data_IF_738109360928
#
_entry.id   IF_738109360928
#
_cell.length_a   1.000
_cell.length_b   1.000
_cell.length_c   1.000
_cell.angle_alpha   90.00
_cell.angle_beta   90.00
_cell.angle_gamma   90.00
#
_symmetry.space_group_name_H-M   'P 1'
#
loop_
_entity.id
_entity.type
_entity.pdbx_description
1 polymer ?
#
# COMPACT_ATOMS: atom_id res chain seq x y z
N UNK A 1 -18.43 13.33 15.39
CA UNK A 1 -19.10 12.99 14.64
C UNK A 1 -19.34 13.88 13.10
N UNK A 2 -18.80 12.64 12.36
CA UNK A 2 -17.87 13.45 11.00
C UNK A 2 -18.68 13.34 9.27
N UNK A 3 -19.13 14.73 9.44
CA UNK A 3 -19.99 15.17 8.32
C UNK A 3 -19.46 14.85 6.87
N UNK A 4 -19.66 13.29 6.46
CA UNK A 4 -19.90 13.13 5.32
C UNK A 4 -19.68 14.00 3.79
N UNK A 5 -19.18 14.06 3.41
CA UNK A 5 -19.40 15.38 2.35
C UNK A 5 -20.55 14.47 1.16
N UNK A 6 -22.00 14.98 1.29
CA UNK A 6 -22.61 14.61 -0.06
C UNK A 6 -22.12 15.40 -1.42
N UNK A 7 -21.38 14.07 -1.99
CA UNK A 7 -20.83 14.52 -3.47
C UNK A 7 -22.02 14.64 -4.20
N UNK A 8 -22.64 15.83 -4.19
CA UNK A 8 -24.42 15.46 -5.14
C UNK A 8 -23.98 15.13 -6.99
N UNK A 9 -22.44 15.25 -7.06
CA UNK A 9 -22.08 14.62 -8.55
C UNK A 9 -21.41 13.25 -7.95
N UNK A 10 -21.96 12.57 -8.15
CA UNK A 10 -21.02 11.14 -8.27
C UNK A 10 -19.89 11.18 -9.21
N UNK A 11 -18.50 10.24 -8.37
CA UNK A 11 -17.71 10.02 -9.26
C UNK A 11 -17.74 10.01 -10.29
N UNK A 12 -17.48 10.92 -11.21
CA UNK A 12 -17.28 10.90 -12.84
C UNK A 12 -16.72 9.57 -12.90
N UNK A 13 -16.84 8.74 -13.90
CA UNK A 13 -16.21 7.36 -13.88
C UNK A 13 -14.97 7.46 -14.41
N UNK A 14 -13.68 7.01 -14.23
CA UNK A 14 -12.66 7.64 -14.88
C UNK A 14 -12.28 6.11 -15.71
N UNK A 15 -11.74 6.83 -17.07
CA UNK A 15 -11.98 7.36 -17.80
C UNK A 15 -12.62 7.93 -17.89
N UNK A 16 -12.70 10.06 -18.36
CA UNK A 16 -13.72 10.51 -18.66
C UNK A 16 -14.48 9.69 -20.10
N UNK A 17 -15.95 9.47 -20.21
CA UNK A 17 -16.37 9.33 -21.02
C UNK A 17 -16.46 7.98 -21.40
N UNK A 18 -16.59 7.00 -20.02
CA UNK A 18 -16.49 5.65 -19.94
C UNK A 18 -18.41 5.50 -20.28
N UNK A 19 -19.28 4.61 -20.99
CA UNK A 19 -20.09 4.16 -21.50
C UNK A 19 -20.84 3.39 -20.27
N UNK A 20 -20.06 1.64 -19.47
CA UNK A 20 -20.24 0.98 -18.45
C UNK A 20 -19.79 1.62 -17.35
N UNK A 21 -20.63 1.07 -16.27
CA UNK A 21 -20.36 1.32 -14.52
C UNK A 21 -18.90 0.13 -14.28
N UNK A 22 -18.03 0.32 -13.53
CA UNK A 22 -17.52 -0.83 -13.03
C UNK A 22 -17.91 -1.33 -11.78
N UNK A 23 -17.54 -2.78 -11.89
CA UNK A 23 -17.81 -3.60 -10.87
C UNK A 23 -17.34 -3.56 -9.86
N UNK A 24 -18.29 -3.55 -8.46
CA UNK A 24 -17.19 -3.74 -7.11
C UNK A 24 -16.13 -4.82 -7.33
N UNK A 25 -15.00 -3.66 -6.78
CA UNK A 25 -13.91 -4.03 -6.14
C UNK A 25 -13.82 -6.03 -6.26
N UNK A 26 -13.15 -6.77 -6.75
CA UNK A 26 -12.89 -8.20 -5.94
C UNK A 26 -12.30 -8.32 -4.65
N UNK A 27 -12.48 -8.84 -3.69
CA UNK A 27 -11.69 -9.15 -2.88
C UNK A 27 -10.53 -10.09 -2.79
N UNK A 28 -10.54 -10.37 -4.08
CA UNK A 28 -9.33 -11.67 -4.23
C UNK A 28 -8.20 -11.19 -4.39
N UNK A 29 -8.11 -9.41 -5.15
CA UNK A 29 -7.14 -8.80 -5.73
C UNK A 29 -6.35 -8.32 -4.88
N UNK A 30 -6.30 -8.62 -3.15
CA UNK A 30 -5.57 -8.15 -2.54
C UNK A 30 -4.69 -9.27 -2.22
N UNK A 31 -4.92 -10.49 -2.71
CA UNK A 31 -4.16 -11.64 -2.25
C UNK A 31 -4.06 -12.27 -3.57
N UNK A 32 -4.91 -12.26 -4.67
CA UNK A 32 -4.63 -12.64 -6.30
C UNK A 32 -3.99 -11.62 -7.35
N UNK A 33 -2.96 -11.95 -7.78
CA UNK A 33 -2.09 -10.82 -8.71
C UNK A 33 -3.40 -10.78 -10.44
N UNK A 34 -3.47 -12.54 -10.54
CA UNK A 34 -4.49 -12.13 -11.85
C UNK A 34 -5.67 -11.44 -11.68
N UNK A 35 -6.42 -11.60 -10.51
CA UNK A 35 -7.77 -10.89 -10.56
C UNK A 35 -7.79 -9.56 -9.82
N UNK A 36 -6.09 -8.79 -9.64
CA UNK A 36 -6.09 -7.52 -9.28
C UNK A 36 -5.73 -7.33 -10.97
N UNK A 37 -4.34 -7.84 -11.98
CA UNK A 37 -4.65 -7.44 -13.72
C UNK A 37 -6.17 -7.27 -14.17
N UNK A 38 -6.97 -8.44 -13.72
CA UNK A 38 -7.99 -8.24 -14.73
C UNK A 38 -9.38 -6.95 -14.09
N UNK A 39 -9.20 -6.67 -12.81
CA UNK A 39 -9.74 -5.39 -12.69
C UNK A 39 -8.97 -4.03 -12.83
N UNK A 40 -7.92 -4.35 -12.98
CA UNK A 40 -6.99 -3.19 -13.36
C UNK A 40 -7.13 -3.05 -15.39
N UNK A 41 -7.27 -4.22 -15.68
CA UNK A 41 -7.62 -4.10 -17.34
C UNK A 41 -9.31 -3.36 -17.88
N UNK A 42 -10.01 -3.90 -16.43
CA UNK A 42 -11.30 -3.32 -16.78
C UNK A 42 -11.92 -1.74 -16.43
N UNK A 43 -10.87 -1.77 -15.30
CA UNK A 43 -10.24 -0.24 -14.89
C UNK A 43 -10.03 0.92 -16.10
N UNK A 44 -8.89 0.48 -17.14
CA UNK A 44 -8.16 0.85 -17.67
C UNK A 44 -6.96 1.55 -16.57
N UNK A 45 -6.20 0.90 -16.08
CA UNK A 45 -5.50 1.23 -14.84
C UNK A 45 -4.46 0.29 -15.50
N UNK A 46 -3.18 1.40 -16.32
CA UNK A 46 -1.69 0.88 -16.56
C UNK A 46 -0.79 0.62 -15.30
N UNK A 47 -0.90 1.02 -14.33
CA UNK A 47 -0.16 0.85 -13.49
C UNK A 47 -0.68 1.08 -11.69
N UNK A 48 -0.60 0.33 -11.03
CA UNK A 48 -0.84 -0.33 -9.82
C UNK A 48 0.39 0.33 -8.35
N UNK A 49 -0.04 1.41 -7.75
CA UNK A 49 0.98 1.40 -6.59
C UNK A 49 0.47 1.33 -5.39
N UNK A 50 1.49 -0.44 -4.94
CA UNK A 50 0.70 -0.73 -3.31
C UNK A 50 1.01 -0.08 -1.99
N UNK A 51 -0.45 0.07 -1.54
CA UNK A 51 -0.12 0.84 -0.07
C UNK A 51 -0.58 -0.37 0.76
N UNK A 52 0.38 -0.10 1.88
CA UNK A 52 -0.38 -0.93 2.94
C UNK A 52 -1.76 -0.85 3.70
N UNK A 53 -2.67 -1.58 4.20
CA UNK A 53 -3.67 -1.38 4.67
C UNK A 53 -3.82 -1.18 6.15
N UNK A 54 -3.35 -2.88 6.25
CA UNK A 54 -3.67 -3.41 7.54
C UNK A 54 -1.91 -2.96 8.05
N UNK A 55 -1.13 -3.08 7.36
CA UNK A 55 0.07 -2.63 8.44
C UNK A 55 -0.03 -1.44 8.75
N UNK A 56 -0.51 -0.40 8.14
CA UNK A 56 -0.53 0.89 8.71
C UNK A 56 -0.93 1.16 9.98
N UNK A 57 -1.57 0.23 10.52
CA UNK A 57 -1.70 -0.18 12.02
C UNK A 57 -1.18 -0.33 13.09
N UNK A 58 -0.19 -1.23 12.58
CA UNK A 58 1.01 -1.76 13.51
C UNK A 58 1.68 -0.87 14.28
N UNK A 59 1.93 0.37 14.48
CA UNK A 59 2.51 1.35 14.88
C UNK A 59 2.29 1.50 16.61
N UNK A 60 0.72 0.97 16.18
CA UNK A 60 0.05 1.09 17.94
C UNK A 60 0.25 -0.19 18.70
N UNK A 61 1.35 -1.35 18.43
CA UNK A 61 1.21 -2.28 18.74
C UNK A 61 2.33 -1.81 20.31
N UNK A 62 2.43 -2.39 21.00
CA UNK A 62 3.81 -1.97 21.99
C UNK A 62 4.79 -2.05 21.98
N UNK A 63 5.08 -3.72 21.56
CA UNK A 63 6.45 -3.97 21.47
C UNK A 63 7.04 -3.40 19.78
N UNK A 64 7.46 -2.53 20.12
CA UNK A 64 8.55 -2.41 18.28
C UNK A 64 9.30 -3.24 18.21
N UNK A 65 9.85 -3.94 18.82
CA UNK A 65 10.63 -5.69 17.87
C UNK A 65 9.63 -6.50 17.30
N UNK A 66 8.36 -6.06 17.70
CA UNK A 66 7.67 -7.22 16.77
C UNK A 66 6.57 -5.95 15.84
N UNK A 67 6.89 -4.91 15.78
CA UNK A 67 5.85 -3.89 14.62
C UNK A 67 7.28 -4.12 13.47
N UNK A 68 8.52 -4.07 14.09
CA UNK A 68 9.81 -4.08 13.05
C UNK A 68 9.59 -5.54 12.11
N UNK A 69 9.41 -6.67 12.69
CA UNK A 69 9.03 -7.96 12.31
C UNK A 69 7.78 -8.30 11.40
N UNK A 70 6.83 -7.34 11.69
CA UNK A 70 5.44 -7.66 10.92
C UNK A 70 5.99 -6.65 9.60
N UNK A 71 7.15 -5.14 9.64
CA UNK A 71 7.30 -4.77 8.52
C UNK A 71 7.75 -5.77 7.81
N UNK A 72 8.92 -6.43 8.25
CA UNK A 72 9.81 -7.00 7.57
C UNK A 72 9.09 -8.46 6.76
N UNK A 73 7.70 -9.09 7.78
CA UNK A 73 7.16 -9.59 6.91
C UNK A 73 6.72 -9.33 5.53
N UNK A 74 6.00 -7.84 5.99
CA UNK A 74 4.95 -7.45 4.52
C UNK A 74 5.94 -6.94 3.62
N UNK A 75 7.13 -6.53 3.26
CA UNK A 75 8.01 -6.02 2.24
C UNK A 75 8.19 -7.25 2.06
N UNK A 76 9.00 -8.54 2.27
CA UNK A 76 8.88 -9.06 1.71
C UNK A 76 7.67 -10.20 1.08
N UNK A 77 6.80 -9.98 1.70
CA UNK A 77 5.21 -10.40 1.38
C UNK A 77 4.65 -9.52 -0.25
N UNK A 78 4.27 -8.48 0.16
CA UNK A 78 4.67 -7.22 -0.99
C UNK A 78 5.37 -7.63 -2.13
N UNK A 79 6.66 -7.47 -1.93
CA UNK A 79 7.74 -7.58 -3.22
C UNK A 79 7.58 -9.49 -3.28
N UNK A 80 7.00 -10.48 -2.62
CA UNK A 80 6.83 -11.65 -3.93
C UNK A 80 5.66 -11.16 -4.20
N UNK A 81 4.45 -10.87 -4.33
CA UNK A 81 3.27 -10.18 -4.67
C UNK A 81 3.45 -9.38 -6.27
N UNK A 82 4.45 -8.63 -5.83
CA UNK A 82 4.40 -7.48 -7.14
C UNK A 82 5.41 -8.41 -8.11
N UNK A 83 6.01 -9.02 -7.78
CA UNK A 83 7.06 -9.66 -8.46
C UNK A 83 5.90 -10.69 -9.94
N UNK A 84 4.91 -10.78 -9.77
CA UNK A 84 3.89 -11.70 -10.60
C UNK A 84 3.69 -10.50 -12.04
N UNK A 85 4.04 -9.16 -11.72
CA UNK A 85 3.23 -8.38 -12.92
C UNK A 85 4.53 -7.01 -12.35
N UNK A 86 5.89 -7.43 -12.84
CA UNK A 86 6.67 -5.58 -12.03
C UNK A 86 6.15 -4.61 -12.79
N UNK A 87 5.97 -5.08 -14.18
CA UNK A 87 5.65 -3.55 -15.28
C UNK A 87 4.50 -2.89 -14.84
N UNK A 88 3.33 -3.57 -14.04
CA UNK A 88 2.10 -3.30 -14.01
C UNK A 88 1.68 -2.76 -12.29
N UNK A 89 2.74 -3.41 -11.42
CA UNK A 89 2.80 -3.55 -10.01
C UNK A 89 3.71 -2.61 -9.16
N UNK A 90 3.40 -1.64 -9.11
CA UNK A 90 4.99 -1.12 -8.18
C UNK A 90 4.18 -0.87 -6.23
N UNK A 91 4.81 -0.83 -5.18
CA UNK A 91 5.16 -0.83 -4.32
C UNK A 91 5.84 0.32 -3.35
N UNK A 92 5.39 0.13 -1.74
CA UNK A 92 5.70 1.08 -1.11
C UNK A 92 6.01 0.49 0.32
N UNK A 93 7.13 1.41 0.51
CA UNK A 93 7.63 0.58 2.03
C UNK A 93 6.97 1.11 3.23
N UNK A 94 6.38 0.42 4.49
CA UNK A 94 6.52 1.21 5.62
C UNK A 94 7.47 1.17 6.45
N UNK A 95 7.64 2.75 6.69
CA UNK A 95 9.14 3.08 7.78
C UNK A 95 8.24 2.76 9.30
N UNK A 96 9.32 2.53 10.09
CA UNK A 96 8.65 2.38 11.55
C UNK A 96 9.62 3.93 11.55
N UNK A 97 8.48 4.24 12.41
CA UNK A 97 8.69 6.02 12.81
C UNK A 97 9.37 5.93 14.90
N UNK A 98 8.84 4.88 15.05
CA UNK A 98 9.21 4.14 16.41
C UNK A 98 10.41 3.81 16.41
N UNK A 99 11.45 3.25 15.71
CA UNK A 99 12.64 3.15 15.38
C UNK A 99 13.02 2.91 14.04
N UNK A 100 13.64 4.43 14.28
CA UNK A 100 14.29 4.87 13.08
C UNK A 100 15.58 4.67 12.28
N UNK A 101 16.29 4.38 13.06
CA UNK A 101 17.74 3.99 12.82
C UNK A 101 17.35 1.99 12.22
N UNK A 102 16.31 1.56 12.33
CA UNK A 102 16.03 0.18 11.74
C UNK A 102 14.79 0.49 10.61
N UNK A 103 14.39 1.71 11.05
CA UNK A 103 13.57 2.09 9.84
C UNK A 103 14.06 2.47 8.38
N UNK A 104 15.30 2.96 8.41
CA UNK A 104 16.33 3.90 7.70
C UNK A 104 17.29 2.59 7.03
N UNK A 105 17.57 1.75 7.98
CA UNK A 105 18.47 0.43 7.21
C UNK A 105 17.48 -0.31 6.19
N UNK A 106 15.85 -0.19 6.93
CA UNK A 106 15.35 -1.44 5.73
C UNK A 106 15.04 -0.32 4.46
N UNK A 107 15.17 0.82 4.80
CA UNK A 107 14.42 1.60 3.39
C UNK A 107 15.61 1.51 2.28
N UNK A 108 16.59 1.72 2.87
CA UNK A 108 18.12 1.44 2.10
C UNK A 108 18.18 0.27 1.26
N UNK A 109 17.98 -1.10 2.51
CA UNK A 109 17.86 -2.47 1.30
C UNK A 109 17.48 -2.66 0.57
N UNK A 110 15.87 -2.00 0.71
CA UNK A 110 15.18 -2.23 -0.42
C UNK A 110 15.25 -1.64 -1.32
N UNK A 111 15.81 -0.50 -1.18
CA UNK A 111 16.00 0.77 -2.42
C UNK A 111 16.81 -0.05 -3.27
N UNK A 112 18.02 -0.47 -2.70
CA UNK A 112 19.13 -1.16 -3.36
C UNK A 112 18.77 -2.68 -3.95
N UNK A 113 17.92 -3.25 -3.39
CA UNK A 113 16.86 -4.62 -3.69
C UNK A 113 16.00 -4.76 -4.75
N UNK A 114 15.15 -3.38 -5.13
CA UNK A 114 14.27 -3.63 -6.04
C UNK A 114 14.11 -2.22 -6.21
N UNK A 115 13.78 -2.14 -8.00
CA UNK A 115 13.93 -1.23 -8.66
C UNK A 115 11.83 -0.11 -8.78
N UNK A 116 11.53 -1.50 -7.70
CA UNK A 116 9.87 -0.99 -8.32
C UNK A 116 9.32 -0.65 -6.72
N UNK A 117 10.36 -0.57 -5.81
CA UNK A 117 9.86 0.02 -4.79
C UNK A 117 9.82 1.91 -5.47
N UNK A 118 8.77 2.35 -5.53
CA UNK A 118 8.36 3.52 -5.48
C UNK A 118 8.49 4.68 -4.59
N UNK A 119 8.58 4.76 -3.11
CA UNK A 119 7.70 5.53 -2.39
C UNK A 119 7.65 4.58 -1.00
N UNK A 120 7.97 5.56 0.25
CA UNK A 120 8.07 5.19 1.27
C UNK A 120 6.63 6.03 2.19
N UNK A 121 6.23 4.95 3.09
CA UNK A 121 4.39 5.17 3.64
C UNK A 121 5.02 5.13 4.86
N UNK A 122 4.67 6.43 5.53
CA UNK A 122 4.50 7.10 6.56
C UNK A 122 3.35 6.84 7.35
N UNK A 123 2.81 6.04 8.27
CA UNK A 123 1.27 5.96 8.95
C UNK A 123 1.20 7.38 9.45
N UNK A 124 -0.07 7.42 9.44
CA UNK A 124 -0.78 8.85 9.92
C UNK A 124 -1.38 8.42 11.13
N UNK A 125 -1.15 7.36 11.81
CA UNK A 125 -1.48 7.00 13.12
C UNK A 125 0.38 6.83 13.90
N UNK A 126 1.15 7.03 13.86
CA UNK A 126 2.03 6.94 14.02
C UNK A 126 2.67 8.22 14.72
N UNK A 127 2.56 7.74 16.43
CA UNK A 127 2.49 9.07 17.04
C UNK A 127 3.70 8.96 16.72
N UNK A 128 4.39 10.64 17.31
CA UNK A 128 5.58 11.43 17.33
C UNK A 128 6.30 11.52 18.71
N UNK A 129 5.58 10.64 19.30
CA UNK A 129 6.35 10.32 20.89
C UNK A 129 7.90 9.68 20.86
N UNK A 130 8.55 10.30 20.84
CA UNK A 130 10.23 10.47 21.15
C UNK A 130 9.80 9.41 22.80
N UNK A 131 10.45 8.28 22.33
CA UNK A 131 10.30 7.67 23.80
C UNK A 131 11.19 8.74 25.15
N UNK A 132 10.74 8.25 26.03
CA UNK A 132 12.02 9.23 27.58
C UNK A 132 12.95 8.91 27.17
#
# INVERSE_FOLDING_TARGET
MTRRSKKEGGQKAFPPGRLDALPPIRREVSWDVKARLEDMHRAMVDVNVLFPTRVSSYCALRDVGFENALYRAYHRWVADFRAQAPTRLKWTLVANMRDVPLGVEEIKRWANRDPNLVGIYISPQATGRSSP
#
